data_IF_400785791420
#
_entry.id   IF_400785791420
#
_cell.length_a   1.000
_cell.length_b   1.000
_cell.length_c   1.000
_cell.angle_alpha   90.00
_cell.angle_beta   90.00
_cell.angle_gamma   90.00
#
_symmetry.space_group_name_H-M   'P 1'
#
loop_
_entity.id
_entity.type
_entity.pdbx_description
1 polymer ?
#
# COMPACT_ATOMS: atom_id res chain seq x y z
N UNK A 1 12.05 -17.06 0.48
CA UNK A 1 11.21 -16.48 -0.04
C UNK A 1 11.84 -15.62 -1.14
N UNK A 2 10.57 -16.14 -2.53
CA UNK A 2 10.70 -14.82 -3.55
C UNK A 2 10.12 -13.83 -3.33
N UNK A 3 10.83 -12.45 -2.95
CA UNK A 3 9.71 -11.52 -2.50
C UNK A 3 9.54 -11.32 -3.49
N UNK A 4 10.37 -10.82 -4.62
CA UNK A 4 9.33 -10.30 -6.16
C UNK A 4 8.29 -10.93 -6.35
N UNK A 5 8.14 -12.31 -6.69
CA UNK A 5 6.43 -12.79 -6.59
C UNK A 5 5.70 -12.68 -5.82
N UNK A 6 6.30 -12.18 -4.16
CA UNK A 6 5.16 -11.76 -3.30
C UNK A 6 4.69 -11.31 -3.49
N UNK A 7 5.26 -9.28 -3.98
CA UNK A 7 4.58 -8.61 -4.84
C UNK A 7 3.75 -8.30 -5.77
N UNK A 8 4.19 -9.09 -6.84
CA UNK A 8 3.87 -9.48 -8.05
C UNK A 8 2.08 -10.00 -7.79
N UNK A 9 2.05 -11.47 -6.94
CA UNK A 9 1.42 -12.23 -6.29
C UNK A 9 -0.11 -10.60 -5.86
N UNK A 10 0.65 -10.37 -5.03
CA UNK A 10 -0.47 -8.69 -4.37
C UNK A 10 -0.79 -8.05 -5.16
N UNK A 11 -0.03 -7.67 -5.97
CA UNK A 11 -1.08 -7.08 -7.61
C UNK A 11 -2.00 -7.63 -8.17
N UNK A 12 -1.12 -9.00 -8.49
CA UNK A 12 -2.28 -9.74 -9.36
C UNK A 12 -3.85 -10.04 -8.37
N UNK A 13 -3.75 -10.03 -6.72
CA UNK A 13 -4.76 -10.73 -6.34
C UNK A 13 -5.77 -9.60 -6.33
N UNK A 14 -5.48 -8.47 -7.09
CA UNK A 14 -6.48 -7.07 -7.05
C UNK A 14 -7.45 -7.20 -5.44
N UNK A 15 -6.87 -7.41 -5.05
CA UNK A 15 -7.46 -7.09 -3.30
C UNK A 15 -6.82 -5.78 -3.09
N UNK A 16 -7.55 -4.90 -2.00
CA UNK A 16 -7.36 -4.09 -0.92
C UNK A 16 -6.49 -5.13 0.48
N UNK A 17 -5.64 -4.55 0.65
CA UNK A 17 -4.78 -5.66 1.84
C UNK A 17 -4.96 -4.20 3.44
N UNK A 18 -5.83 -5.06 3.99
CA UNK A 18 -5.92 -4.46 5.30
C UNK A 18 -4.76 -4.78 5.99
N UNK A 19 -4.53 -3.54 6.97
CA UNK A 19 -3.30 -3.71 7.60
C UNK A 19 -3.71 -3.35 9.00
N UNK A 20 -3.64 -3.77 10.02
CA UNK A 20 -4.06 -3.16 11.65
C UNK A 20 -2.93 -2.67 11.92
N UNK A 21 -3.16 -1.34 12.12
CA UNK A 21 -1.75 -0.67 12.19
C UNK A 21 -1.38 -0.53 13.98
N UNK A 22 -2.06 -0.90 15.18
CA UNK A 22 -2.53 -0.92 16.47
C UNK A 22 -3.44 0.35 16.87
N UNK A 23 -3.81 0.58 18.41
CA UNK A 23 -4.52 1.31 18.94
C UNK A 23 -6.29 1.42 17.69
N UNK A 24 -6.52 0.16 17.56
CA UNK A 24 -7.83 0.12 16.78
C UNK A 24 -7.94 1.05 15.33
N UNK A 25 -6.68 1.37 14.73
CA UNK A 25 -6.61 1.92 13.36
C UNK A 25 -6.57 0.49 11.82
N UNK A 26 -7.32 0.52 11.44
CA UNK A 26 -7.34 0.53 10.13
C UNK A 26 -6.70 0.95 9.02
N UNK A 27 -5.65 0.24 8.36
CA UNK A 27 -5.72 0.78 7.15
C UNK A 27 -5.88 0.20 6.01
N UNK A 28 -6.48 0.46 4.88
CA UNK A 28 -6.47 -0.16 3.50
C UNK A 28 -5.63 0.65 2.56
N UNK A 29 -5.00 -0.88 1.83
CA UNK A 29 -3.73 -0.12 0.89
C UNK A 29 -4.07 -1.14 -0.37
N UNK A 30 -4.31 -0.84 -1.56
CA UNK A 30 -4.19 -1.16 -2.57
C UNK A 30 -2.84 -1.03 -3.67
N UNK A 31 -1.90 -1.90 -3.93
CA UNK A 31 -1.14 -1.88 -4.31
C UNK A 31 -0.75 -2.21 -6.18
N UNK A 32 -0.13 -1.22 -6.83
CA UNK A 32 -0.50 -1.02 -7.98
C UNK A 32 1.01 -0.97 -8.87
N UNK A 33 1.06 -0.63 -10.49
CA UNK A 33 2.11 -0.90 -11.40
C UNK A 33 1.72 0.62 -12.04
N UNK A 34 2.20 1.87 -12.36
CA UNK A 34 1.70 2.46 -13.46
C UNK A 34 3.62 2.86 -13.73
N UNK A 35 3.05 2.87 -15.47
CA UNK A 35 4.80 3.29 -16.01
C UNK A 35 5.79 2.48 -15.39
N UNK A 36 5.65 0.85 -15.04
CA UNK A 36 6.80 0.01 -14.04
C UNK A 36 6.97 0.48 -12.65
N UNK A 37 6.57 1.96 -12.11
CA UNK A 37 6.88 2.01 -10.89
C UNK A 37 5.52 1.63 -9.75
N UNK A 38 5.89 1.42 -8.87
CA UNK A 38 4.90 0.77 -7.50
C UNK A 38 4.43 2.29 -6.88
N UNK A 39 3.11 2.42 -7.17
CA UNK A 39 2.44 2.67 -6.45
C UNK A 39 0.75 2.36 -5.10
N UNK A 40 0.75 3.26 -4.39
CA UNK A 40 -0.27 2.76 -3.38
C UNK A 40 -1.38 3.79 -3.70
N UNK A 41 -2.58 2.78 -3.22
CA UNK A 41 -3.74 3.30 -3.12
C UNK A 41 -3.80 3.56 -1.79
N UNK A 42 -4.43 4.44 -0.89
CA UNK A 42 -4.25 4.35 1.08
C UNK A 42 -5.61 4.67 1.30
N UNK A 43 -5.77 4.42 1.96
CA UNK A 43 -7.41 5.08 3.13
C UNK A 43 -7.18 4.69 4.74
N UNK A 44 -6.78 5.30 5.10
CA UNK A 44 -6.94 5.16 6.43
C UNK A 44 -7.42 6.45 7.56
N UNK A 45 -8.27 6.31 8.94
CA UNK A 45 -8.32 7.15 9.42
C UNK A 45 -7.23 8.48 10.10
N UNK A 46 -6.35 8.33 9.48
CA UNK A 46 -5.35 9.17 9.85
C UNK A 46 -5.38 10.62 8.44
N UNK A 47 -5.71 9.91 7.67
CA UNK A 47 -5.54 10.78 6.47
C UNK A 47 -6.79 11.41 6.09
N UNK A 48 -6.97 13.04 5.50
CA UNK A 48 -8.32 13.54 5.14
C UNK A 48 -8.61 13.47 4.25
N UNK A 49 -8.44 11.84 3.39
CA UNK A 49 -8.73 12.06 2.41
C UNK A 49 -8.25 10.57 2.07
N UNK A 50 -8.74 9.87 0.84
CA UNK A 50 -8.22 8.54 -0.05
C UNK A 50 -7.31 9.38 -0.37
N UNK A 51 -5.84 8.65 -0.44
CA UNK A 51 -4.26 9.45 -1.20
C UNK A 51 -3.73 8.54 -2.15
N UNK A 52 -3.12 8.55 -2.97
CA UNK A 52 -2.34 7.93 -3.95
C UNK A 52 -0.99 8.72 -3.60
N UNK A 53 -0.13 7.12 -3.33
CA UNK A 53 1.43 7.57 -3.19
C UNK A 53 2.28 6.73 -3.92
N UNK A 54 3.69 7.60 -4.41
CA UNK A 54 4.50 6.48 -4.31
C UNK A 54 5.35 5.57 -3.95
N UNK A 55 5.39 4.38 -4.14
CA UNK A 55 6.73 3.55 -3.33
C UNK A 55 7.88 4.51 -3.32
N UNK A 56 9.01 4.43 -2.42
CA UNK A 56 10.15 4.69 -2.27
C UNK A 56 10.92 4.08 -1.97
N UNK A 57 10.79 3.12 -0.75
CA UNK A 57 11.38 1.96 -0.30
C UNK A 57 10.88 0.65 0.20
N UNK A 58 11.39 -0.56 -0.73
CA UNK A 58 10.96 -1.61 0.21
C UNK A 58 12.02 -2.31 1.03
N UNK A 59 11.79 -2.72 1.89
CA UNK A 59 12.27 -3.33 2.82
C UNK A 59 11.83 -4.64 3.56
N UNK A 60 13.23 -5.54 3.81
CA UNK A 60 12.64 -7.08 4.28
C UNK A 60 13.04 -6.77 5.29
N UNK A 61 12.20 -7.40 6.64
CA UNK A 61 12.81 -7.47 8.45
C UNK A 61 13.52 -8.44 7.89
N UNK A 62 14.77 -8.45 9.39
CA UNK A 62 15.53 -9.90 9.88
C UNK A 62 14.13 -11.00 10.25
N UNK A 63 12.88 -10.37 10.75
CA UNK A 63 11.56 -11.67 11.02
C UNK A 63 11.24 -12.06 9.43
N UNK A 64 11.28 -11.94 8.23
CA UNK A 64 10.65 -11.91 6.70
C UNK A 64 9.43 -11.43 7.00
N UNK A 65 9.45 -9.71 7.41
CA UNK A 65 8.08 -9.05 6.92
C UNK A 65 8.69 -8.05 5.49
N UNK A 66 7.92 -7.85 4.96
CA UNK A 66 8.22 -6.81 4.12
C UNK A 66 7.62 -5.56 4.14
N UNK A 67 8.13 -4.69 4.10
CA UNK A 67 7.41 -3.73 4.50
C UNK A 67 7.49 -2.39 3.47
N UNK A 68 6.89 -1.37 2.45
CA UNK A 68 6.73 -0.52 1.60
C UNK A 68 6.62 0.75 2.22
N UNK A 69 7.66 1.81 1.93
CA UNK A 69 7.47 2.82 2.56
C UNK A 69 7.15 3.88 1.70
N UNK A 70 6.03 4.77 1.80
CA UNK A 70 5.66 6.14 0.76
C UNK A 70 6.39 7.50 1.32
N UNK A 71 6.27 7.93 0.30
CA UNK A 71 6.33 9.52 0.88
C UNK A 71 4.98 10.22 0.82
N UNK A 72 4.86 10.67 2.19
CA UNK A 72 3.55 11.16 2.78
C UNK A 72 3.56 12.84 2.15
N UNK A 73 4.56 13.23 1.88
CA UNK A 73 4.98 14.84 1.47
C UNK A 73 4.38 15.16 -0.47
N UNK A 74 3.91 14.08 -1.09
CA UNK A 74 3.94 13.60 -2.45
C UNK A 74 2.53 13.35 -2.56
N UNK A 75 1.48 12.97 -1.57
CA UNK A 75 0.14 12.06 -1.22
C UNK A 75 -0.39 13.19 -1.69
N UNK A 76 -1.04 12.74 -3.61
CA UNK A 76 -1.95 13.15 -4.14
C UNK A 76 -3.82 12.41 -3.20
N UNK A 77 -4.20 13.63 -2.25
CA UNK A 77 -5.45 13.50 -1.89
C UNK A 77 -6.23 13.49 -3.10
N UNK A 78 -7.12 12.40 -3.17
CA UNK A 78 -8.07 11.78 -4.47
C UNK A 78 -9.01 12.70 -4.47
N UNK A 79 -9.46 12.60 -5.63
CA UNK A 79 -10.73 13.47 -5.92
C UNK A 79 -11.88 12.56 -6.30
N UNK A 80 -12.93 12.28 -6.16
CA UNK A 80 -13.70 11.31 -6.84
C UNK A 80 -14.00 11.74 -8.13
N UNK A 81 -13.65 12.91 -8.65
CA UNK A 81 -13.86 13.06 -10.49
C UNK A 81 -12.49 12.14 -10.95
N UNK A 82 -11.61 11.78 -10.73
CA UNK A 82 -10.53 11.04 -11.08
C UNK A 82 -9.93 9.69 -11.14
N UNK A 83 -12.12 9.52 -10.92
CA UNK A 83 -11.82 7.85 -11.42
C UNK A 83 -11.57 7.44 -12.57
N UNK A 84 -11.36 8.06 -13.95
CA UNK A 84 -10.68 7.45 -15.12
C UNK A 84 -9.19 7.18 -14.59
N UNK A 85 -8.24 7.92 -14.47
CA UNK A 85 -7.30 7.03 -13.91
C UNK A 85 -6.94 6.16 -13.23
N UNK A 86 -7.91 5.67 -12.40
CA UNK A 86 -7.94 4.58 -11.93
C UNK A 86 -8.47 3.50 -11.85
N UNK A 87 -9.41 3.57 -12.90
CA UNK A 87 -10.33 2.83 -13.73
C UNK A 87 -9.78 1.08 -14.02
N UNK A 88 -8.90 1.09 -14.04
CA UNK A 88 -8.16 -0.32 -14.18
C UNK A 88 -7.47 -0.95 -12.87
N UNK A 89 -7.52 -0.46 -11.88
CA UNK A 89 -7.11 -0.60 -10.60
C UNK A 89 -8.06 -0.97 -9.60
N UNK A 90 -9.31 -0.05 -9.77
CA UNK A 90 -10.30 -0.05 -8.59
C UNK A 90 -11.77 0.42 -9.50
N UNK A 91 -12.91 -1.05 -9.36
CA UNK A 91 -14.21 -0.50 -9.85
C UNK A 91 -14.77 0.65 -9.47
N UNK A 92 -15.62 1.02 -9.76
CA UNK A 92 -16.31 2.25 -9.90
C UNK A 92 -17.10 1.98 -8.61
N UNK A 93 -17.44 1.27 -7.66
CA UNK A 93 -18.32 0.67 -6.40
C UNK A 93 -17.12 0.62 -5.50
N UNK A 94 -15.91 0.27 -5.68
CA UNK A 94 -14.80 0.76 -4.46
C UNK A 94 -14.60 2.02 -4.04
N UNK A 95 -14.15 2.69 -5.91
CA UNK A 95 -13.93 4.16 -6.10
C UNK A 95 -15.20 4.93 -5.01
N UNK A 96 -16.03 4.90 -5.26
CA UNK A 96 -17.32 5.76 -4.76
C UNK A 96 -17.04 5.21 -3.27
N UNK A 97 -16.53 4.45 -2.68
CA UNK A 97 -17.06 3.69 -1.03
C UNK A 97 -15.44 4.53 -0.79
N UNK A 98 -14.51 5.00 -1.51
CA UNK A 98 -13.46 5.38 -1.03
C UNK A 98 -13.26 6.98 0.01
N UNK A 99 -14.55 7.55 -0.12
CA UNK A 99 -14.95 9.16 -0.10
C UNK A 99 -16.55 8.99 1.03
N UNK A 100 -16.62 8.10 1.06
CA UNK A 100 -17.69 7.95 2.07
C UNK A 100 -17.81 8.50 3.50
N UNK A 101 -16.37 8.45 3.79
CA UNK A 101 -15.86 8.70 5.27
C UNK A 101 -15.93 7.57 6.40
N UNK A 102 -15.93 6.59 5.62
CA UNK A 102 -16.45 5.07 6.37
C UNK A 102 -15.68 4.23 5.57
N UNK A 103 -14.60 4.10 4.68
CA UNK A 103 -14.01 4.01 2.91
C UNK A 103 -13.43 2.41 3.51
N UNK A 104 -12.70 2.32 5.13
CA UNK A 104 -11.87 1.81 5.64
C UNK A 104 -13.15 0.01 5.91
N UNK A 105 -14.31 0.39 6.72
CA UNK A 105 -14.89 -0.66 7.40
C UNK A 105 -16.03 -0.93 6.10
N UNK A 106 -15.86 -0.06 4.70
CA UNK A 106 -17.01 0.02 3.50
C UNK A 106 -16.26 -1.47 3.02
N UNK A 107 -15.23 -1.36 2.73
CA UNK A 107 -14.30 -2.26 1.50
C UNK A 107 -14.11 -3.71 2.28
N UNK A 108 -13.91 -3.70 4.05
CA UNK A 108 -14.37 -4.33 4.14
C UNK A 108 -15.57 -5.43 4.59
N UNK A 109 -17.03 -4.80 4.88
CA UNK A 109 -18.12 -5.23 4.52
C UNK A 109 -18.41 -5.66 3.01
N UNK A 110 -17.51 -5.06 1.77
CA UNK A 110 -17.59 -5.75 0.74
C UNK A 110 -16.69 -6.97 0.18
N UNK A 111 -16.55 -7.35 1.19
CA UNK A 111 -14.95 -8.42 0.74
C UNK A 111 -14.24 -8.42 -0.05
N UNK A 112 -13.76 -7.17 -0.33
CA UNK A 112 -12.83 -6.54 -1.24
C UNK A 112 -11.48 -6.56 -0.85
N UNK A 113 -10.91 -6.97 0.49
CA UNK A 113 -9.75 -6.69 1.15
C UNK A 113 -9.47 -8.00 1.31
N UNK A 114 -8.08 -8.64 1.62
CA UNK A 114 -7.41 -9.47 2.39
C UNK A 114 -6.68 -9.25 3.34
N UNK A 115 -6.34 -10.03 4.08
CA UNK A 115 -4.80 -9.94 5.05
C UNK A 115 -3.70 -10.69 4.72
N UNK A 116 -2.67 -9.61 4.42
CA UNK A 116 -1.48 -10.40 3.97
C UNK A 116 -0.14 -10.42 5.61
N UNK A 117 -0.45 -11.62 6.05
CA UNK A 117 0.72 -11.19 7.09
C UNK A 117 2.35 -11.01 6.59
N UNK A 118 2.73 -10.35 7.35
CA UNK A 118 4.07 -10.21 7.00
C UNK A 118 3.93 -9.01 5.87
N UNK A 119 3.32 -8.26 5.63
CA UNK A 119 3.23 -7.50 4.10
C UNK A 119 2.44 -5.67 5.13
N UNK A 120 3.77 -5.25 5.39
CA UNK A 120 2.90 -3.49 5.64
C UNK A 120 3.66 -2.57 4.58
N UNK A 121 2.35 -1.18 5.08
CA UNK A 121 2.74 -0.15 4.44
C UNK A 121 2.63 0.76 5.39
N UNK A 122 4.09 1.32 5.82
CA UNK A 122 4.57 2.77 6.51
C UNK A 122 5.17 4.05 5.56
N UNK A 123 4.74 5.28 6.44
CA UNK A 123 5.30 6.59 6.02
C UNK A 123 6.75 6.34 6.16
N UNK A 124 7.34 7.19 5.04
CA UNK A 124 8.69 6.91 4.88
C UNK A 124 9.58 7.89 6.08
N UNK A 125 8.96 8.53 7.11
CA UNK A 125 9.60 8.90 8.06
C UNK A 125 9.42 7.56 9.57
N UNK A 126 9.05 6.39 9.29
CA UNK A 126 9.41 5.78 9.65
C UNK A 126 9.93 4.77 9.77
N UNK A 127 11.04 5.12 8.29
CA UNK A 127 12.20 4.27 7.64
C UNK A 127 12.96 4.07 8.95
N UNK A 128 13.54 5.07 9.76
CA UNK A 128 14.68 5.42 10.97
C UNK A 128 14.55 3.95 11.94
N UNK A 129 13.28 3.85 12.00
CA UNK A 129 12.63 2.73 12.87
C UNK A 129 13.63 1.31 12.49
N UNK A 130 13.49 0.83 11.37
CA UNK A 130 13.94 -0.33 10.42
C UNK A 130 15.34 -0.67 10.49
N UNK A 131 16.31 0.64 10.30
CA UNK A 131 17.79 1.04 9.70
C UNK A 131 18.57 -0.46 10.63
N UNK A 132 18.18 -0.57 11.75
CA UNK A 132 19.12 -1.35 12.35
C UNK A 132 18.46 -3.40 12.43
N UNK A 133 17.82 -3.37 11.38
CA UNK A 133 16.87 -4.46 11.65
C UNK A 133 16.07 -5.11 10.63
N UNK A 134 17.32 -4.79 8.85
CA UNK A 134 16.60 -5.52 7.76
C UNK A 134 17.78 -6.01 7.06
N UNK A 135 17.39 -7.03 6.25
CA UNK A 135 18.16 -7.39 4.85
C UNK A 135 18.19 -6.62 3.79
N UNK A 136 19.79 -6.19 3.73
CA UNK A 136 20.10 -4.89 3.17
C UNK A 136 20.14 -5.50 2.00
N UNK A 137 20.76 -6.55 1.66
CA UNK A 137 20.94 -7.70 0.05
C UNK A 137 19.69 -7.38 -0.74
N UNK A 138 18.63 -8.30 0.18
CA UNK A 138 17.64 -8.68 -0.64
C UNK A 138 16.44 -6.98 -0.93
N UNK A 139 16.61 -6.12 0.08
CA UNK A 139 15.65 -4.53 0.02
C UNK A 139 16.39 -4.05 -1.31
N UNK A 140 17.49 -4.39 -1.57
CA UNK A 140 18.71 -3.35 -2.92
C UNK A 140 17.92 -3.86 -3.77
N UNK A 141 18.08 -5.36 -3.89
CA UNK A 141 17.76 -6.17 -5.16
C UNK A 141 16.16 -5.71 -5.42
N UNK A 142 15.19 -5.73 -4.26
CA UNK A 142 13.62 -5.34 -4.61
C UNK A 142 14.15 -3.57 -5.39
N UNK A 143 14.53 -3.05 -4.30
CA UNK A 143 14.35 -1.79 -5.02
C UNK A 143 15.19 -1.58 -6.81
N UNK A 144 15.89 -1.90 -6.88
CA UNK A 144 16.40 -2.47 -8.49
C UNK A 144 15.80 -2.76 -9.33
N UNK A 145 14.85 -4.00 -8.81
CA UNK A 145 13.83 -4.65 -9.33
C UNK A 145 12.40 -3.61 -10.26
N UNK A 146 12.06 -3.06 -8.93
CA UNK A 146 11.08 -1.66 -8.91
C UNK A 146 11.47 -0.69 -9.24
N UNK A 147 12.80 -0.25 -9.51
CA UNK A 147 12.85 1.17 -10.06
C UNK A 147 12.64 1.98 -8.97
N UNK A 148 12.98 1.69 -7.85
CA UNK A 148 12.87 2.99 -6.55
C UNK A 148 14.18 3.81 -6.48
#
# INVERSE_FOLDING_TARGET
MNWDNKIEDIIRNDKWIKNDTGLWKVQCSKLFKDEERLKLLLVTDELDGPACAKVEKIVVTNNNDLILFYDDRFDSILKEDEYDKFSKVVNKKEWDTLFTGKATEELVKMNVTSEEKGFYVEPHESVSDFINSYDEKISDELAQHFNL
#
